data_IF_413480989881
#
_entry.id   IF_413480989881
#
_cell.length_a   1.000
_cell.length_b   1.000
_cell.length_c   1.000
_cell.angle_alpha   90.00
_cell.angle_beta   90.00
_cell.angle_gamma   90.00
#
_symmetry.space_group_name_H-M   'P 1'
#
loop_
_entity.id
_entity.type
_entity.pdbx_description
1 polymer ?
#
# COMPACT_ATOMS: atom_id res chain seq x y z
N UNK A 1 1.95 -14.48 1.19
CA UNK A 1 2.87 -15.30 1.73
C UNK A 1 4.16 -15.17 1.80
N UNK A 2 4.74 -14.38 2.23
CA UNK A 2 6.43 -14.76 2.39
C UNK A 2 6.88 -15.86 3.52
N UNK A 3 7.92 -16.47 2.33
CA UNK A 3 8.11 -17.75 3.22
C UNK A 3 8.75 -17.79 4.85
N UNK A 4 8.98 -18.79 5.13
CA UNK A 4 9.44 -19.19 6.60
C UNK A 4 10.64 -18.67 6.93
N UNK A 5 10.72 -17.67 8.07
CA UNK A 5 11.48 -16.80 8.23
C UNK A 5 11.99 -17.02 9.80
N UNK A 6 13.46 -17.25 9.88
CA UNK A 6 13.89 -17.28 11.52
C UNK A 6 15.16 -15.74 11.80
N UNK A 7 14.71 -14.33 12.24
CA UNK A 7 15.61 -13.57 12.60
C UNK A 7 15.79 -13.78 14.31
N UNK A 8 17.14 -13.35 14.21
CA UNK A 8 17.67 -13.02 16.49
C UNK A 8 17.69 -14.62 16.85
N UNK A 9 17.46 -14.40 18.20
CA UNK A 9 17.51 -15.81 19.09
C UNK A 9 16.01 -16.18 19.65
N UNK A 10 15.99 -17.60 18.85
CA UNK A 10 14.47 -18.41 18.96
C UNK A 10 14.85 -19.64 19.42
N UNK A 11 13.80 -20.50 20.57
CA UNK A 11 14.04 -21.73 20.95
C UNK A 11 14.23 -22.86 19.87
N UNK A 12 14.87 -24.10 19.63
CA UNK A 12 14.65 -24.96 19.09
C UNK A 12 13.04 -25.59 19.06
N UNK A 13 12.42 -25.41 19.72
CA UNK A 13 11.22 -26.12 19.69
C UNK A 13 10.06 -24.78 20.24
N UNK A 14 8.59 -24.52 19.58
CA UNK A 14 7.61 -23.16 19.85
C UNK A 14 7.13 -23.73 21.10
N UNK A 15 6.63 -22.90 21.92
CA UNK A 15 6.14 -23.09 23.36
C UNK A 15 6.67 -24.01 24.48
N UNK A 16 8.32 -23.74 24.02
CA UNK A 16 9.14 -23.88 25.49
C UNK A 16 9.60 -23.20 26.36
N UNK A 17 10.18 -23.42 27.34
CA UNK A 17 10.99 -22.31 28.24
C UNK A 17 12.25 -21.84 27.35
N UNK A 18 11.99 -20.52 26.90
CA UNK A 18 13.15 -19.60 26.43
C UNK A 18 13.81 -18.73 27.97
N UNK A 19 14.75 -18.39 27.99
CA UNK A 19 15.55 -17.45 29.03
C UNK A 19 16.47 -16.93 28.86
N UNK A 20 16.36 -15.57 28.76
CA UNK A 20 17.08 -14.59 28.53
C UNK A 20 19.09 -15.15 29.52
N UNK A 21 20.23 -15.02 29.20
CA UNK A 21 21.41 -14.99 30.03
C UNK A 21 21.02 -14.87 31.82
N UNK A 22 20.00 -13.99 32.66
CA UNK A 22 20.02 -13.74 33.34
C UNK A 22 18.82 -14.56 34.10
N UNK A 23 18.69 -15.51 33.53
CA UNK A 23 17.51 -16.57 33.75
C UNK A 23 16.84 -15.82 34.17
N UNK A 24 15.57 -14.83 33.69
CA UNK A 24 14.42 -14.08 33.27
C UNK A 24 14.02 -15.36 31.83
N UNK A 25 12.68 -15.06 31.89
CA UNK A 25 11.68 -15.88 30.78
C UNK A 25 11.46 -14.71 29.99
N UNK A 26 11.78 -15.08 28.23
CA UNK A 26 11.23 -14.64 27.09
C UNK A 26 10.23 -14.36 27.21
N UNK A 27 8.81 -13.81 26.88
CA UNK A 27 7.79 -13.53 26.97
C UNK A 27 7.24 -14.23 25.11
N UNK A 28 6.90 -15.28 25.26
CA UNK A 28 5.89 -15.70 23.75
C UNK A 28 4.75 -14.98 23.38
N UNK A 29 4.87 -14.50 22.43
CA UNK A 29 3.88 -13.91 21.55
C UNK A 29 3.58 -14.73 20.39
N UNK A 30 2.22 -15.35 20.02
CA UNK A 30 2.23 -15.57 18.61
C UNK A 30 1.28 -14.56 17.90
N UNK A 31 2.02 -14.17 17.13
CA UNK A 31 0.93 -13.22 16.41
C UNK A 31 0.56 -13.73 14.47
N UNK A 32 -0.89 -14.10 14.78
CA UNK A 32 -1.55 -14.87 13.81
C UNK A 32 -3.05 -14.27 13.05
N UNK A 33 -2.82 -14.75 12.02
CA UNK A 33 -4.04 -14.64 10.85
C UNK A 33 -5.23 -14.90 11.43
N UNK A 34 -6.58 -14.98 11.08
CA UNK A 34 -7.61 -15.44 10.79
C UNK A 34 -8.18 -16.26 11.92
N UNK A 35 -7.95 -16.66 13.34
CA UNK A 35 -7.69 -17.40 14.43
C UNK A 35 -7.23 -18.60 14.09
N UNK A 36 -5.93 -18.60 13.80
CA UNK A 36 -4.75 -19.61 13.67
C UNK A 36 -5.25 -20.43 12.22
N UNK A 37 -5.75 -20.22 11.27
CA UNK A 37 -5.86 -20.62 10.41
C UNK A 37 -4.96 -20.49 8.79
N UNK A 38 -4.20 -19.13 9.29
CA UNK A 38 -3.57 -18.49 8.11
C UNK A 38 -1.76 -18.38 8.97
N UNK A 39 -1.26 -17.70 7.78
CA UNK A 39 0.18 -17.19 8.54
C UNK A 39 0.07 -16.78 10.02
N UNK A 40 1.28 -16.70 10.61
CA UNK A 40 1.82 -16.33 11.86
C UNK A 40 3.09 -16.04 12.07
N UNK A 41 3.56 -15.58 13.25
CA UNK A 41 5.17 -15.26 13.57
C UNK A 41 4.87 -15.74 15.52
N UNK A 42 5.89 -15.92 15.99
CA UNK A 42 6.51 -15.94 17.18
C UNK A 42 6.70 -15.02 17.74
N UNK A 43 6.85 -13.94 18.06
CA UNK A 43 7.98 -13.35 18.33
C UNK A 43 8.44 -13.48 20.37
N UNK A 44 9.36 -13.21 20.31
CA UNK A 44 9.86 -13.54 21.98
C UNK A 44 10.46 -12.28 22.78
N UNK A 45 9.32 -11.45 23.58
CA UNK A 45 9.72 -10.52 24.16
C UNK A 45 10.47 -9.91 25.85
N UNK A 46 11.33 -9.21 25.67
CA UNK A 46 11.88 -9.13 27.11
C UNK A 46 10.74 -8.25 27.90
N UNK A 47 9.68 -7.81 27.65
CA UNK A 47 8.74 -7.06 28.49
C UNK A 47 7.56 -8.33 28.34
N UNK A 48 6.47 -7.71 28.87
CA UNK A 48 4.95 -8.49 28.86
C UNK A 48 4.41 -7.88 27.50
N UNK A 49 4.30 -8.05 26.57
CA UNK A 49 3.37 -7.37 25.54
C UNK A 49 2.20 -7.67 25.46
N UNK A 50 1.34 -7.78 26.34
CA UNK A 50 -0.19 -7.46 26.93
C UNK A 50 0.13 -6.27 27.86
N UNK A 51 0.61 -6.02 28.29
CA UNK A 51 0.67 -4.78 29.11
C UNK A 51 0.39 -3.51 28.84
N UNK A 52 -0.13 -2.50 29.47
CA UNK A 52 -0.36 -1.30 29.40
C UNK A 52 -0.48 -0.23 30.45
N UNK A 53 -0.25 0.12 30.87
CA UNK A 53 -0.85 1.58 31.93
C UNK A 53 -2.13 2.31 31.85
N UNK A 54 -2.28 2.78 30.38
CA UNK A 54 -3.39 3.92 29.93
C UNK A 54 -3.65 3.32 29.22
N UNK A 55 -4.86 3.77 28.75
CA UNK A 55 -5.79 4.40 27.57
C UNK A 55 -6.92 4.82 27.40
N UNK A 56 -6.64 5.49 26.30
CA UNK A 56 -7.32 6.95 26.13
C UNK A 56 -7.59 6.98 24.43
N UNK A 57 -8.65 7.33 24.43
CA UNK A 57 -9.14 7.87 22.87
C UNK A 57 -8.17 8.82 22.54
N UNK A 58 -8.11 8.79 21.11
CA UNK A 58 -7.42 9.16 20.15
C UNK A 58 -8.36 9.69 18.73
N UNK A 59 -8.24 11.09 18.50
CA UNK A 59 -9.16 11.32 17.70
C UNK A 59 -8.42 11.33 16.07
N UNK A 60 -9.20 10.30 15.29
CA UNK A 60 -8.30 10.27 13.96
C UNK A 60 -8.42 11.48 13.43
N UNK A 61 -7.51 11.24 12.35
CA UNK A 61 -7.55 12.50 10.95
C UNK A 61 -9.10 12.07 10.25
N UNK A 62 -9.43 12.65 9.59
CA UNK A 62 -10.77 12.45 8.25
C UNK A 62 -10.92 11.78 8.29
N UNK A 63 -11.25 10.85 8.35
CA UNK A 63 -12.05 9.61 7.74
C UNK A 63 -13.37 9.56 6.92
N UNK A 64 -13.91 10.72 6.66
CA UNK A 64 -15.61 10.94 6.02
C UNK A 64 -15.30 10.45 4.70
N UNK A 65 -16.24 10.38 3.68
CA UNK A 65 -16.52 9.32 2.78
C UNK A 65 -17.91 10.36 1.90
N UNK A 66 -17.16 11.10 1.04
CA UNK A 66 -18.18 11.76 0.18
C UNK A 66 -18.72 10.98 -1.21
N UNK A 67 -19.73 10.06 -1.28
CA UNK A 67 -20.07 9.68 -2.36
C UNK A 67 -20.29 10.15 -4.11
N UNK A 68 -19.51 9.08 -5.19
CA UNK A 68 -19.64 9.90 -5.91
C UNK A 68 -20.62 9.89 -7.14
N UNK A 69 -21.53 10.98 -6.51
CA UNK A 69 -22.88 11.52 -7.11
C UNK A 69 -23.11 12.75 -7.34
N UNK A 70 -23.44 13.32 -8.35
CA UNK A 70 -23.42 12.51 -9.52
C UNK A 70 -22.04 11.51 -10.47
N UNK A 71 -22.63 10.49 -10.56
CA UNK A 71 -21.38 9.81 -11.12
C UNK A 71 -20.33 10.38 -12.51
N UNK A 72 -19.36 10.71 -11.60
CA UNK A 72 -18.17 11.23 -12.63
C UNK A 72 -16.87 10.47 -12.84
N UNK A 73 -16.45 10.13 -14.31
CA UNK A 73 -14.77 9.93 -13.68
C UNK A 73 -13.99 11.58 -13.10
N UNK A 74 -12.82 10.66 -12.54
CA UNK A 74 -12.17 12.15 -11.68
C UNK A 74 -10.61 11.86 -11.81
N UNK A 75 -10.63 13.14 -11.53
CA UNK A 75 -8.78 13.71 -11.51
C UNK A 75 -8.50 14.48 -10.94
N UNK A 76 -7.50 13.56 -10.04
CA UNK A 76 -7.24 14.45 -8.52
C UNK A 76 -5.86 14.66 -8.65
N UNK A 77 -4.96 15.75 -8.04
CA UNK A 77 -4.01 15.94 -8.35
C UNK A 77 -2.82 16.22 -6.94
N UNK A 78 -2.73 14.77 -6.56
CA UNK A 78 -2.07 14.61 -5.45
C UNK A 78 -0.99 15.43 -5.00
N UNK A 79 -0.32 15.98 -5.63
CA UNK A 79 0.94 16.72 -5.14
C UNK A 79 0.27 17.75 -4.69
N UNK A 80 -0.82 18.37 -5.16
CA UNK A 80 -1.49 19.56 -4.67
C UNK A 80 -1.83 19.66 -2.67
N UNK A 81 -2.28 18.05 -2.37
CA UNK A 81 -1.73 17.90 -0.76
C UNK A 81 -0.61 18.05 -0.02
N UNK A 82 0.76 18.09 -0.62
CA UNK A 82 1.75 18.23 -0.11
C UNK A 82 2.35 19.55 0.46
N UNK A 83 1.54 19.98 0.92
CA UNK A 83 1.63 21.48 1.55
C UNK A 83 2.62 22.03 2.26
N UNK A 84 2.90 20.94 3.36
CA UNK A 84 3.85 21.81 4.71
C UNK A 84 4.24 20.19 5.10
N UNK A 85 5.32 19.26 4.09
CA UNK A 85 6.23 18.31 4.92
C UNK A 85 6.87 18.40 5.68
N UNK A 86 7.28 20.00 5.90
CA UNK A 86 8.51 19.84 7.34
C UNK A 86 7.58 19.86 8.35
N UNK A 87 5.99 19.80 8.62
CA UNK A 87 5.52 19.30 10.20
C UNK A 87 4.31 18.86 10.03
N UNK A 88 4.63 17.44 8.71
CA UNK A 88 3.56 16.43 8.44
C UNK A 88 4.49 14.82 8.86
N UNK A 89 4.26 13.75 9.35
CA UNK A 89 4.73 12.71 9.66
C UNK A 89 3.92 11.56 8.69
N UNK A 90 4.25 10.51 8.31
CA UNK A 90 3.98 9.48 7.52
C UNK A 90 2.55 8.93 7.94
N UNK A 91 2.26 9.18 9.08
CA UNK A 91 1.19 7.98 10.00
C UNK A 91 -0.07 8.82 10.09
N UNK A 92 -0.20 9.71 10.83
CA UNK A 92 -1.46 10.79 11.10
C UNK A 92 -1.54 11.58 10.20
N UNK A 93 -0.27 12.50 9.43
CA UNK A 93 -0.40 13.26 8.18
C UNK A 93 -1.48 12.58 7.14
N UNK A 94 -1.92 11.63 6.68
CA UNK A 94 -2.27 10.91 5.82
C UNK A 94 -3.42 11.43 5.67
N UNK A 95 -3.98 12.45 4.17
CA UNK A 95 -5.05 12.76 3.63
C UNK A 95 -5.62 11.42 2.46
N UNK A 96 -6.92 11.37 3.53
CA UNK A 96 -8.07 10.48 2.57
C UNK A 96 -8.48 10.72 1.61
N UNK A 97 -7.94 10.09 0.34
CA UNK A 97 -8.03 10.21 -0.96
C UNK A 97 -9.52 9.97 -1.50
N UNK A 98 -9.65 8.54 -1.44
CA UNK A 98 -10.69 7.22 -1.99
C UNK A 98 -11.33 6.24 -1.01
N UNK A 99 -12.15 5.95 -0.80
CA UNK A 99 -11.93 4.62 -0.09
C UNK A 99 -13.56 3.98 -0.34
N UNK A 100 -13.73 2.93 0.69
CA UNK A 100 -15.10 2.18 0.65
C UNK A 100 -14.53 1.10 1.57
N UNK A 101 -15.55 0.12 1.81
CA UNK A 101 -15.20 -0.71 3.10
C UNK A 101 -14.25 -1.70 3.23
N UNK A 102 -13.88 -1.83 1.72
CA UNK A 102 -12.51 -2.90 1.22
C UNK A 102 -11.29 -2.36 1.63
N UNK A 103 -11.26 -1.23 0.74
CA UNK A 103 -9.47 -0.33 1.17
C UNK A 103 -9.98 1.04 1.22
N UNK A 104 -8.70 1.87 1.88
CA UNK A 104 -8.30 3.11 2.10
C UNK A 104 -7.84 3.43 1.24
N UNK A 105 -7.52 4.75 0.92
CA UNK A 105 -6.38 5.15 -0.22
C UNK A 105 -6.34 6.33 0.14
N UNK A 106 -4.99 6.45 0.30
CA UNK A 106 -4.37 7.94 1.22
C UNK A 106 -3.10 8.23 0.48
N UNK A 107 -2.90 9.38 0.68
CA UNK A 107 -1.38 10.37 0.30
C UNK A 107 -0.85 11.36 1.22
N UNK A 108 0.08 10.99 1.13
CA UNK A 108 1.57 12.12 2.51
C UNK A 108 2.39 12.65 1.92
N UNK A 109 2.42 13.85 1.65
CA UNK A 109 4.03 14.37 2.29
C UNK A 109 4.64 14.41 3.30
N UNK A 110 5.88 13.99 3.93
CA UNK A 110 6.51 13.83 5.17
C UNK A 110 7.93 13.99 5.19
N UNK A 111 8.29 14.99 6.49
CA UNK A 111 9.51 15.15 7.27
C UNK A 111 9.59 15.02 8.14
N UNK A 112 8.66 14.40 9.05
CA UNK A 112 8.56 14.28 10.61
C UNK A 112 8.66 12.72 10.80
N UNK A 113 9.59 12.25 11.82
CA UNK A 113 9.35 11.47 12.58
C UNK A 113 7.88 10.85 12.47
N UNK A 114 7.20 9.50 12.34
CA UNK A 114 6.27 9.36 13.25
C UNK A 114 5.56 8.95 14.32
N UNK A 115 4.40 9.07 15.53
CA UNK A 115 4.89 8.43 16.98
C UNK A 115 4.45 6.64 15.87
N UNK A 116 5.11 6.10 17.05
CA UNK A 116 4.73 4.52 17.30
C UNK A 116 3.21 4.06 17.01
N UNK A 117 2.51 3.18 15.76
CA UNK A 117 1.79 3.33 15.48
C UNK A 117 0.83 1.84 15.19
N UNK A 118 -0.13 1.32 14.90
CA UNK A 118 -1.03 0.29 14.65
C UNK A 118 -1.64 0.14 13.87
N UNK A 119 -2.06 -0.70 12.93
CA UNK A 119 -3.46 -0.44 12.31
C UNK A 119 -4.15 -1.94 12.24
N UNK A 120 -5.18 -1.86 13.37
CA UNK A 120 -5.83 -3.30 14.22
C UNK A 120 -7.15 -3.15 12.61
N UNK A 121 -6.96 -2.75 11.57
CA UNK A 121 -8.33 -2.45 10.99
C UNK A 121 -8.08 -3.92 9.55
N UNK A 122 -6.73 -3.89 9.22
CA UNK A 122 -6.18 -4.56 7.95
C UNK A 122 -4.97 -4.40 7.78
N UNK A 123 -4.35 -5.27 6.81
CA UNK A 123 -2.92 -4.59 6.30
C UNK A 123 -2.75 -3.58 5.56
N UNK A 124 -1.14 -2.80 5.70
CA UNK A 124 -1.14 -1.41 4.89
C UNK A 124 0.09 -1.87 3.77
N UNK A 125 -0.41 -1.58 2.33
CA UNK A 125 0.81 -1.70 1.08
C UNK A 125 0.87 0.36 1.54
N UNK A 126 2.35 0.48 1.39
CA UNK A 126 2.28 1.93 1.20
C UNK A 126 3.71 1.92 -0.02
N UNK A 127 3.07 2.13 -0.83
CA UNK A 127 4.00 2.87 -1.97
C UNK A 127 5.25 4.27 -1.78
N UNK A 128 5.94 3.74 -1.59
CA UNK A 128 7.02 5.29 -1.66
C UNK A 128 7.13 5.97 -3.32
N UNK A 129 6.60 7.02 -3.25
CA UNK A 129 6.43 7.69 -4.36
C UNK A 129 7.53 8.34 -4.93
N UNK A 130 8.17 9.12 -4.11
CA UNK A 130 9.64 10.00 -3.43
C UNK A 130 10.46 9.71 -1.99
N UNK A 131 11.53 10.46 -1.79
CA UNK A 131 11.99 9.98 -0.61
C UNK A 131 12.69 8.60 -0.43
N UNK A 132 12.86 8.66 0.83
CA UNK A 132 13.15 7.67 1.91
C UNK A 132 12.86 7.30 2.83
N UNK A 133 12.88 6.51 3.78
CA UNK A 133 12.52 6.33 5.19
C UNK A 133 13.55 5.07 5.96
N UNK A 134 13.51 4.88 7.31
CA UNK A 134 13.67 3.62 7.66
C UNK A 134 12.48 3.55 8.17
N UNK A 135 11.91 2.60 8.14
CA UNK A 135 10.51 1.91 8.68
C UNK A 135 10.78 0.66 10.21
N UNK A 136 11.21 0.69 11.24
CA UNK A 136 11.18 0.81 12.55
C UNK A 136 9.43 -0.40 13.20
N UNK A 137 9.70 -1.66 12.76
CA UNK A 137 8.87 -2.20 13.65
C UNK A 137 9.13 -2.98 14.53
N UNK A 138 7.93 -3.71 15.39
CA UNK A 138 8.46 -5.21 15.95
C UNK A 138 9.24 -6.13 15.49
N UNK A 139 9.08 -6.62 14.40
CA UNK A 139 10.18 -7.85 14.35
C UNK A 139 11.46 -7.13 13.92
N UNK A 140 11.79 -5.93 13.45
CA UNK A 140 13.16 -5.35 13.63
C UNK A 140 12.90 -3.88 12.16
N UNK A 141 13.62 -3.65 11.91
CA UNK A 141 13.80 -2.27 10.82
C UNK A 141 14.04 -2.15 9.24
N UNK A 142 13.27 -1.79 8.42
CA UNK A 142 13.11 -1.67 7.00
C UNK A 142 13.89 -0.89 6.45
N UNK A 143 14.61 -0.83 4.82
CA UNK A 143 14.73 0.43 4.51
C UNK A 143 13.59 0.40 3.67
N UNK A 144 13.16 1.48 3.33
CA UNK A 144 11.93 2.19 2.96
C UNK A 144 13.05 3.52 1.27
N UNK A 145 12.45 3.09 0.12
CA UNK A 145 13.06 3.97 -0.84
C UNK A 145 12.04 3.84 -1.76
N UNK A 146 11.90 5.28 -2.79
CA UNK A 146 11.56 5.42 -4.31
C UNK A 146 11.13 3.86 -4.90
N UNK A 147 9.96 3.47 -5.24
CA UNK A 147 9.45 2.63 -5.76
C UNK A 147 9.13 1.60 -4.81
N UNK A 148 9.74 1.20 -3.36
CA UNK A 148 9.27 0.32 -3.11
C UNK A 148 7.34 0.92 -2.44
N UNK A 149 7.04 -0.79 -2.67
CA UNK A 149 6.40 -1.54 -1.66
C UNK A 149 6.21 -1.54 0.14
N UNK A 150 5.60 -0.86 0.73
CA UNK A 150 6.34 -1.27 2.14
C UNK A 150 5.01 -2.28 2.30
N UNK A 151 4.90 -3.51 2.57
CA UNK A 151 3.81 -4.07 3.26
C UNK A 151 3.73 -4.14 4.92
N UNK A 152 2.95 -3.75 5.42
CA UNK A 152 2.80 -4.15 6.75
C UNK A 152 1.58 -4.61 7.26
N UNK A 153 1.53 -6.38 7.87
CA UNK A 153 0.40 -7.09 8.69
C UNK A 153 -0.28 -6.10 9.50
N UNK A 154 -1.88 -6.89 9.15
CA UNK A 154 -2.97 -6.23 10.19
C UNK A 154 -1.80 -6.22 11.74
N UNK A 155 -2.03 -5.32 12.39
CA UNK A 155 -1.38 -5.34 13.66
C UNK A 155 -0.02 -5.03 14.09
N UNK A 156 1.37 -5.09 13.14
CA UNK A 156 2.54 -4.75 13.20
C UNK A 156 2.75 -3.26 13.75
N UNK A 157 2.97 -2.83 14.95
CA UNK A 157 3.63 -1.71 15.35
C UNK A 157 5.03 -1.25 14.77
N UNK A 158 4.83 -0.14 14.36
CA UNK A 158 5.78 0.47 13.50
C UNK A 158 6.23 1.59 13.79
N UNK A 159 7.07 2.46 13.16
CA UNK A 159 6.83 4.27 12.91
C UNK A 159 7.78 4.01 11.52
N UNK A 160 8.01 4.98 10.99
CA UNK A 160 8.16 5.45 9.75
C UNK A 160 9.44 6.74 10.18
N UNK A 161 10.94 6.91 9.98
CA UNK A 161 11.76 7.80 10.52
C UNK A 161 12.06 8.48 8.64
N UNK A 162 11.67 9.51 8.08
CA UNK A 162 11.66 9.84 6.91
C UNK A 162 13.44 10.33 6.92
N UNK A 163 14.20 9.99 5.84
CA UNK A 163 16.07 10.55 5.82
C UNK A 163 15.46 12.37 5.45
N UNK A 164 16.25 12.67 6.09
CA UNK A 164 17.00 13.88 5.71
C UNK A 164 17.18 14.49 4.35
N UNK A 165 16.77 15.61 4.02
CA UNK A 165 16.77 15.78 2.42
C UNK A 165 16.02 16.11 1.15
N UNK A 166 14.97 14.90 1.25
CA UNK A 166 13.92 15.53 0.81
C UNK A 166 12.71 14.80 1.04
N UNK A 167 11.49 15.11 1.22
CA UNK A 167 10.19 14.65 2.22
C UNK A 167 9.92 13.20 1.41
N UNK A 168 9.27 12.23 1.83
CA UNK A 168 8.76 11.08 2.08
C UNK A 168 7.36 11.55 1.54
N UNK A 169 7.39 11.03 -0.33
CA UNK A 169 5.71 11.22 -0.33
C UNK A 169 5.47 9.26 -0.57
N UNK A 170 4.53 9.45 0.22
CA UNK A 170 3.48 8.19 0.47
C UNK A 170 2.22 8.02 -0.70
N UNK A 171 1.98 6.69 -0.97
CA UNK A 171 0.68 6.49 -1.42
C UNK A 171 0.56 4.98 -0.53
N UNK A 172 -0.49 5.87 0.27
CA UNK A 172 -1.08 4.46 1.29
C UNK A 172 -2.30 4.16 0.93
N UNK A 173 -1.93 2.69 0.95
CA UNK A 173 -3.17 1.70 0.59
C UNK A 173 -3.71 1.00 1.60
N UNK A 174 -4.77 0.83 2.50
CA UNK A 174 -5.45 0.61 3.53
C UNK A 174 -6.26 -0.23 3.60
N UNK A 175 -5.66 -1.68 3.35
CA UNK A 175 -6.66 -2.92 3.45
C UNK A 175 -7.76 -3.24 4.61
N UNK A 176 -9.38 -3.43 4.24
CA UNK A 176 -9.50 -3.95 5.84
C UNK A 176 -9.72 -5.21 5.95
N UNK A 177 -9.03 -6.20 5.08
CA UNK A 177 -8.43 -7.44 5.19
C UNK A 177 -6.90 -7.59 4.69
N UNK A 178 -6.35 -8.60 5.02
CA UNK A 178 -4.88 -8.97 4.41
C UNK A 178 -4.74 -8.67 3.12
N UNK A 179 -3.70 -8.13 2.97
CA UNK A 179 -2.93 -8.26 1.31
C UNK A 179 -1.72 -9.25 1.20
N UNK A 180 -1.50 -9.88 -0.28
CA UNK A 180 -0.71 -10.85 -0.38
C UNK A 180 -0.34 -11.08 -1.67
N UNK A 181 0.41 -11.77 -2.33
CA UNK A 181 0.95 -12.01 -3.83
C UNK A 181 -0.52 -12.55 -4.18
N UNK A 182 -0.89 -12.21 -5.45
CA UNK A 182 -2.11 -12.97 -6.81
C UNK A 182 -1.80 -14.44 -6.85
N UNK A 183 -3.09 -15.23 -5.76
CA UNK A 183 -3.38 -16.55 -5.70
C UNK A 183 -3.00 -17.25 -7.15
N UNK A 184 -3.35 -16.18 -8.80
CA UNK A 184 -2.90 -17.37 -10.18
C UNK A 184 -1.47 -17.19 -10.21
N UNK A 185 -0.17 -16.64 -9.30
CA UNK A 185 1.11 -16.56 -8.94
C UNK A 185 2.01 -17.49 -8.38
N UNK A 186 0.47 -18.29 -7.51
CA UNK A 186 1.32 -19.15 -6.31
C UNK A 186 0.96 -20.46 -6.68
N UNK A 187 1.92 -21.58 -6.50
CA UNK A 187 1.28 -22.59 -6.37
C UNK A 187 0.75 -22.91 -5.17
N UNK A 188 0.05 -24.10 -5.09
CA UNK A 188 -0.90 -24.89 -4.17
C UNK A 188 -0.19 -24.59 -2.98
N UNK A 189 0.95 -24.47 -2.77
CA UNK A 189 2.18 -24.52 -1.75
C UNK A 189 2.48 -22.98 -1.23
N UNK A 190 2.10 -22.33 -1.87
CA UNK A 190 2.40 -20.49 -1.41
C UNK A 190 4.01 -19.96 -2.17
N UNK A 191 4.40 -21.14 -3.44
CA UNK A 191 5.49 -20.39 -3.57
C UNK A 191 5.21 -19.66 -5.04
N UNK A 192 5.62 -18.51 -5.31
CA UNK A 192 5.63 -18.01 -6.77
C UNK A 192 6.22 -18.99 -7.19
N UNK A 193 5.21 -18.81 -8.73
CA UNK A 193 5.30 -20.10 -10.36
C UNK A 193 6.22 -19.11 -10.67
N UNK A 194 7.27 -19.70 -11.77
CA UNK A 194 8.35 -19.29 -12.44
C UNK A 194 7.84 -17.96 -13.45
N UNK A 195 6.45 -17.97 -14.40
CA UNK A 195 5.86 -17.24 -14.61
C UNK A 195 5.49 -15.88 -13.87
N UNK A 196 5.59 -15.99 -12.44
CA UNK A 196 5.02 -15.11 -11.65
C UNK A 196 6.23 -13.59 -12.28
N UNK A 197 5.62 -12.31 -12.41
CA UNK A 197 6.18 -11.16 -12.53
C UNK A 197 7.64 -10.62 -11.32
N UNK A 198 7.35 -11.58 -10.50
CA UNK A 198 8.52 -11.73 -9.01
C UNK A 198 9.00 -12.83 -8.79
N UNK A 199 9.94 -12.95 -7.74
CA UNK A 199 9.68 -14.31 -6.65
C UNK A 199 10.54 -13.93 -5.46
N UNK A 200 10.46 -14.89 -4.30
CA UNK A 200 10.33 -14.68 -3.48
C UNK A 200 11.87 -13.76 -2.82
N UNK A 201 12.78 -13.89 -3.65
CA UNK A 201 14.05 -12.47 -4.15
C UNK A 201 14.07 -11.20 -3.45
N UNK A 202 13.17 -11.02 -4.10
CA UNK A 202 12.99 -9.54 -4.49
C UNK A 202 11.91 -9.03 -3.00
N UNK A 203 11.50 -10.04 -2.18
CA UNK A 203 11.04 -9.42 -0.87
C UNK A 203 12.03 -9.73 0.13
N UNK A 204 12.18 -8.09 0.18
CA UNK A 204 13.05 -7.82 1.63
C UNK A 204 12.36 -7.66 2.89
N UNK A 205 13.02 -8.43 3.94
CA UNK A 205 12.08 -8.48 5.40
C UNK A 205 13.75 -8.07 6.18
N UNK A 206 13.22 -7.74 7.53
CA UNK A 206 13.92 -7.28 8.51
C UNK A 206 15.01 -8.40 8.87
N UNK A 207 16.21 -8.16 8.81
CA UNK A 207 17.51 -9.17 9.07
C UNK A 207 18.02 -9.29 10.68
N UNK A 208 17.62 -8.44 11.39
CA UNK A 208 18.03 -8.74 12.95
C UNK A 208 17.06 -7.44 13.45
N UNK A 209 16.87 -8.49 14.94
CA UNK A 209 15.61 -7.64 15.80
C UNK A 209 15.95 -6.25 16.08
N UNK A 210 15.38 -5.07 16.22
CA UNK A 210 15.36 -3.66 16.89
C UNK A 210 15.08 -4.03 18.50
N UNK A 211 15.98 -3.85 19.33
CA UNK A 211 15.62 -3.28 20.41
C UNK A 211 15.93 -2.29 20.91
N UNK A 212 14.79 -1.42 21.38
CA UNK A 212 14.45 -0.08 22.09
C UNK A 212 14.27 -0.06 23.80
N UNK A 213 14.93 0.51 24.51
CA UNK A 213 14.53 0.95 25.78
C UNK A 213 13.77 2.08 26.01
N UNK A 214 12.55 2.41 26.99
CA UNK A 214 11.20 2.89 26.90
C UNK A 214 10.43 2.90 27.91
N UNK A 215 10.18 3.62 28.88
CA UNK A 215 9.12 3.33 30.05
C UNK A 215 7.89 4.18 29.85
N UNK A 216 6.87 3.95 29.96
CA UNK A 216 5.53 4.71 30.04
C UNK A 216 5.41 4.83 28.25
N UNK A 217 5.99 4.32 27.08
CA UNK A 217 5.97 4.35 25.56
C UNK A 217 4.42 4.79 25.25
N UNK A 218 4.20 5.61 24.43
CA UNK A 218 3.04 6.00 23.80
C UNK A 218 2.87 4.82 22.37
N UNK A 219 1.37 4.19 22.27
CA UNK A 219 1.50 3.23 20.54
C UNK A 219 0.19 3.88 20.71
N UNK A 220 -0.17 4.54 18.54
CA UNK A 220 -1.27 5.02 18.60
C UNK A 220 -2.03 3.65 18.12
N UNK A 221 -3.30 3.23 18.14
CA UNK A 221 -3.66 2.08 17.50
C UNK A 221 -5.28 2.64 16.76
N UNK A 222 -5.12 2.25 15.59
CA UNK A 222 -6.16 2.85 14.54
C UNK A 222 -7.28 1.01 14.60
N UNK A 223 -8.47 0.92 14.93
CA UNK A 223 -9.52 -0.05 14.87
C UNK A 223 -10.82 0.10 14.79
N UNK A 224 -11.55 -1.33 14.42
CA UNK A 224 -13.03 -0.50 14.67
C UNK A 224 -13.74 -0.52 15.84
N UNK A 225 -14.40 0.23 15.51
CA UNK A 225 -15.87 0.49 16.58
C UNK A 225 -16.93 0.45 16.29
N UNK A 226 -17.95 0.39 17.13
CA UNK A 226 -19.56 0.13 16.61
C UNK A 226 -20.02 0.61 15.46
N UNK A 227 -19.69 2.15 14.89
CA UNK A 227 -19.98 3.09 14.00
C UNK A 227 -18.77 3.28 13.20
N UNK A 228 -18.14 2.75 13.14
CA UNK A 228 -16.73 2.92 11.89
C UNK A 228 -15.33 2.87 12.79
N UNK A 229 -14.24 3.53 12.01
CA UNK A 229 -12.72 3.60 12.98
C UNK A 229 -12.71 4.92 13.87
N UNK A 230 -12.25 4.29 14.52
CA UNK A 230 -12.03 4.57 15.88
C UNK A 230 -10.24 5.19 16.05
N UNK A 231 -9.45 6.03 17.04
CA UNK A 231 -8.34 5.50 17.63
C UNK A 231 -8.35 5.57 19.02
N UNK A 232 -7.45 4.75 19.48
CA UNK A 232 -6.85 4.70 21.03
C UNK A 232 -5.66 4.51 20.95
N UNK A 233 -4.89 5.84 21.96
CA UNK A 233 -3.76 6.01 22.03
C UNK A 233 -3.73 4.81 23.73
N UNK A 234 -2.59 3.77 23.18
CA UNK A 234 -1.96 2.73 24.07
C UNK A 234 -1.12 3.60 25.40
N UNK A 235 -0.24 3.12 26.21
CA UNK A 235 0.58 3.80 27.08
C UNK A 235 1.21 2.24 27.38
N UNK A 236 2.39 1.68 26.99
CA UNK A 236 3.44 0.62 27.23
C UNK A 236 4.03 0.90 28.27
N UNK A 237 4.57 0.09 29.48
CA UNK A 237 5.00 0.01 30.43
C UNK A 237 6.51 0.27 29.98
N UNK A 238 6.49 -0.96 28.69
CA UNK A 238 8.31 -0.97 28.60
C UNK A 238 7.78 -0.46 27.06
N UNK A 239 9.27 -0.38 26.01
CA UNK A 239 9.34 -0.01 24.94
C UNK A 239 8.77 -1.37 23.98
N UNK A 240 7.68 -1.40 23.08
CA UNK A 240 7.40 -2.40 22.28
C UNK A 240 8.23 -3.01 21.26
N UNK A 241 9.34 -2.24 20.89
CA UNK A 241 10.66 -3.07 20.39
C UNK A 241 11.18 -3.84 21.14
N UNK A 242 11.40 -4.79 21.56
CA UNK A 242 11.62 -5.59 22.78
C UNK A 242 11.61 -6.73 23.03
N UNK A 243 11.69 -6.90 20.84
CA UNK A 243 11.96 -8.43 20.36
C UNK A 243 13.05 -9.09 20.50
N UNK A 244 13.56 -9.93 21.07
CA UNK A 244 15.18 -10.70 20.89
C UNK A 244 15.16 -11.77 19.44
N UNK A 245 14.15 -11.78 19.12
CA UNK A 245 13.59 -12.56 18.22
C UNK A 245 12.26 -13.20 17.88
N UNK A 246 12.24 -13.90 16.51
CA UNK A 246 10.97 -13.91 16.03
C UNK A 246 11.26 -15.24 14.72
N UNK A 247 9.96 -15.84 14.04
CA UNK A 247 10.09 -17.22 13.51
C UNK A 247 8.63 -17.11 12.77
N UNK A 248 8.55 -16.86 11.67
CA UNK A 248 7.06 -17.37 11.14
C UNK A 248 7.26 -16.99 9.71
N UNK A 249 5.68 -17.18 9.24
CA UNK A 249 5.27 -16.42 7.79
C UNK A 249 5.02 -15.37 7.32
N UNK A 250 4.15 -14.31 9.41
CA UNK A 250 3.49 -13.54 9.37
C UNK A 250 4.76 -12.58 9.59
N UNK A 251 5.39 -11.25 9.01
CA UNK A 251 6.30 -9.97 8.92
C UNK A 251 6.22 -9.24 8.09
N UNK A 252 6.44 -7.99 8.14
CA UNK A 252 6.87 -7.24 7.35
C UNK A 252 7.66 -7.02 6.12
N UNK A 253 7.58 -6.26 5.24
CA UNK A 253 8.64 -6.47 4.12
C UNK A 253 8.77 -5.59 2.72
N UNK A 254 9.34 -5.15 2.58
CA UNK A 254 9.89 -4.34 0.59
C UNK A 254 9.81 -4.81 -0.02
N UNK A 255 9.06 -4.31 -1.16
CA UNK A 255 9.03 -5.21 -2.62
C UNK A 255 9.47 -3.91 -3.27
N UNK A 256 10.38 -3.70 -4.34
CA UNK A 256 10.70 -2.25 -5.40
C UNK A 256 10.05 -3.03 -6.92
N UNK A 257 9.15 -1.83 -7.10
CA UNK A 257 8.36 -1.87 -8.38
C UNK A 257 9.47 -2.02 -9.60
N UNK A 258 10.93 -1.70 -9.17
CA UNK A 258 12.14 -2.14 -10.37
C UNK A 258 11.99 -3.86 -10.36
N UNK A 259 11.87 -4.29 -9.30
CA UNK A 259 12.03 -5.41 -9.67
C UNK A 259 10.46 -6.70 -10.10
N UNK A 260 9.71 -5.82 -10.11
CA UNK A 260 8.94 -6.23 -10.98
C UNK A 260 8.94 -6.20 -12.78
N UNK A 261 9.15 -7.59 -13.47
CA UNK A 261 9.36 -7.95 -14.50
C UNK A 261 7.66 -7.98 -15.50
N UNK A 262 7.50 -7.21 -16.58
CA UNK A 262 6.39 -6.98 -16.78
C UNK A 262 6.33 -7.92 -17.90
N UNK A 263 4.83 -8.82 -17.53
CA UNK A 263 4.36 -9.71 -18.91
C UNK A 263 3.88 -9.60 -20.61
N UNK A 264 4.99 -9.33 -21.02
CA UNK A 264 4.42 -9.08 -22.30
C UNK A 264 3.61 -9.54 -23.28
N UNK A 265 2.85 -9.22 -24.54
CA UNK A 265 2.32 -10.18 -25.28
C UNK A 265 2.30 -9.65 -26.63
N UNK A 266 1.73 -10.25 -28.03
CA UNK A 266 1.73 -9.79 -29.23
C UNK A 266 0.90 -8.93 -29.21
N UNK A 267 -0.15 -9.16 -28.38
CA UNK A 267 -1.41 -7.76 -28.22
C UNK A 267 -1.77 -7.38 -27.23
N UNK A 268 -2.60 -6.68 -26.81
CA UNK A 268 -3.12 -6.14 -25.87
C UNK A 268 -2.84 -6.96 -24.57
N UNK A 269 -1.80 -6.53 -23.54
CA UNK A 269 -2.24 -7.71 -22.27
C UNK A 269 -3.18 -6.50 -21.00
N UNK A 270 -4.90 -7.44 -20.89
CA UNK A 270 -5.76 -6.68 -20.34
C UNK A 270 -4.80 -6.30 -18.92
N UNK A 271 -5.34 -5.84 -17.90
CA UNK A 271 -4.80 -5.74 -16.57
C UNK A 271 -4.58 -6.58 -15.61
N UNK A 272 -5.09 -7.90 -15.40
CA UNK A 272 -4.56 -8.65 -15.10
C UNK A 272 -2.91 -9.00 -15.24
N UNK A 273 -2.40 -8.90 -16.49
CA UNK A 273 -1.16 -9.60 -16.73
C UNK A 273 0.01 -8.20 -15.46
N UNK A 274 -0.82 -7.09 -15.51
CA UNK A 274 -0.05 -6.21 -14.34
C UNK A 274 -0.06 -6.21 -12.92
N UNK A 275 -1.15 -7.08 -12.25
CA UNK A 275 -1.28 -7.42 -10.80
C UNK A 275 -0.08 -7.81 -9.97
N UNK A 276 -0.03 -7.09 -9.02
CA UNK A 276 0.98 -7.65 -8.06
C UNK A 276 0.88 -8.21 -7.01
N UNK A 277 0.07 -7.63 -6.10
CA UNK A 277 -0.66 -7.96 -5.22
C UNK A 277 -2.28 -8.24 -5.26
N UNK A 278 -3.11 -8.53 -3.93
CA UNK A 278 -4.45 -8.79 -4.24
C UNK A 278 -4.92 -8.59 -2.80
N UNK A 279 -5.92 -8.85 -2.42
CA UNK A 279 -6.73 -8.52 -1.17
C UNK A 279 -8.29 -8.51 -1.26
N UNK A 280 -9.06 -8.93 -0.51
CA UNK A 280 -10.45 -9.12 -0.44
C UNK A 280 -11.47 -7.59 -0.88
N UNK A 281 -11.58 -7.99 -2.36
CA UNK A 281 -12.19 -6.51 -2.88
C UNK A 281 -11.35 -5.26 -3.91
N UNK A 282 -10.18 -5.46 -3.77
CA UNK A 282 -9.45 -5.53 -4.24
C UNK A 282 -8.23 -6.13 -4.99
N UNK A 283 -7.57 -5.80 -6.27
CA UNK A 283 -6.32 -5.94 -6.87
C UNK A 283 -5.10 -5.05 -6.92
N UNK A 284 -4.06 -4.66 -6.77
CA UNK A 284 -2.85 -3.51 -7.05
C UNK A 284 -1.89 -4.27 -8.17
N UNK A 285 -1.80 -3.38 -9.12
CA UNK A 285 -1.30 -3.55 -10.09
C UNK A 285 -0.51 -2.57 -10.44
N UNK A 286 0.94 -2.56 -11.22
CA UNK A 286 1.82 -2.32 -12.00
C UNK A 286 2.34 -1.91 -13.25
N UNK A 287 2.19 -0.98 -13.58
CA UNK A 287 2.21 -0.18 -15.34
C UNK A 287 3.87 -0.43 -15.33
N UNK A 288 4.83 -0.65 -15.72
CA UNK A 288 5.93 -0.52 -15.59
C UNK A 288 6.40 -0.33 -17.22
N UNK A 289 7.68 0.12 -17.50
CA UNK A 289 8.01 0.29 -18.56
C UNK A 289 8.47 -1.30 -18.95
N UNK A 290 8.14 -1.13 -20.83
CA UNK A 290 7.85 -2.40 -21.07
C UNK A 290 8.17 -2.47 -22.63
N UNK A 291 8.07 -3.13 -23.22
CA UNK A 291 7.76 -3.94 -24.70
C UNK A 291 6.36 -3.87 -24.70
N UNK A 292 5.65 -2.89 -26.17
CA UNK A 292 4.23 -3.19 -26.03
C UNK A 292 4.17 -4.38 -27.22
N UNK A 293 2.84 -4.08 -27.81
CA UNK A 293 2.46 -5.17 -28.53
C UNK A 293 3.24 -5.70 -29.88
N UNK A 294 3.29 -6.60 -30.26
CA UNK A 294 4.41 -6.81 -31.63
C UNK A 294 3.67 -7.65 -32.76
N UNK A 295 2.28 -7.22 -32.26
CA UNK A 295 1.47 -7.85 -33.95
C UNK A 295 1.52 -6.72 -34.86
N UNK A 296 2.01 -6.93 -36.08
CA UNK A 296 1.76 -6.04 -37.07
C UNK A 296 0.66 -5.00 -37.19
N UNK A 297 -0.28 -5.03 -36.49
CA UNK A 297 -1.75 -4.52 -36.69
C UNK A 297 -2.10 -4.28 -35.12
N UNK A 298 -1.36 -4.53 -34.32
CA UNK A 298 -1.72 -4.21 -33.02
C UNK A 298 -2.13 -2.78 -32.42
N UNK A 299 -2.80 -2.28 -31.72
CA UNK A 299 -2.96 -0.95 -30.96
C UNK A 299 -2.59 -1.16 -29.40
N UNK A 300 -1.53 -0.64 -29.22
CA UNK A 300 -0.49 -0.75 -27.68
C UNK A 300 -1.64 -0.04 -27.49
N UNK A 301 -2.20 1.28 -26.94
CA UNK A 301 -2.55 1.52 -25.71
C UNK A 301 -4.09 1.19 -25.98
N UNK A 302 -4.36 0.80 -24.46
CA UNK A 302 -5.80 0.27 -23.67
C UNK A 302 -6.81 0.48 -24.35
N UNK A 303 -7.85 -0.47 -25.42
CA UNK A 303 -8.88 -0.09 -25.87
C UNK A 303 -10.13 0.45 -24.92
N UNK A 304 -11.06 0.95 -25.53
CA UNK A 304 -12.21 1.76 -24.69
C UNK A 304 -12.88 0.65 -24.20
N UNK A 305 -13.37 0.51 -22.97
CA UNK A 305 -13.94 -0.34 -22.19
C UNK A 305 -15.01 0.12 -20.73
N UNK A 306 -15.82 -0.32 -20.49
CA UNK A 306 -16.56 -0.59 -19.44
C UNK A 306 -16.29 -2.39 -18.12
N UNK A 307 -15.50 -1.71 -17.41
CA UNK A 307 -15.37 -2.67 -16.07
C UNK A 307 -16.96 -2.20 -15.47
N UNK A 308 -17.70 -3.69 -15.92
CA UNK A 308 -19.28 -3.30 -15.15
C UNK A 308 -19.15 -3.50 -13.68
N UNK A 309 -17.77 -4.28 -13.06
CA UNK A 309 -17.87 -4.43 -11.76
C UNK A 309 -16.56 -3.77 -11.01
N UNK A 310 -16.17 -3.21 -11.27
CA UNK A 310 -15.05 -2.34 -10.84
C UNK A 310 -14.66 -0.99 -11.25
N UNK A 311 -14.66 -0.46 -9.95
CA UNK A 311 -13.89 0.92 -9.73
C UNK A 311 -12.16 0.59 -10.30
N UNK A 312 -11.79 1.50 -11.22
CA UNK A 312 -10.57 1.99 -11.36
C UNK A 312 -9.45 2.79 -11.20
N UNK A 313 -8.74 2.05 -10.18
CA UNK A 313 -7.62 3.84 -10.03
C UNK A 313 -6.70 3.51 -10.41
N UNK A 314 -6.13 4.87 -11.46
CA UNK A 314 -4.64 4.95 -11.87
C UNK A 314 -3.96 5.82 -10.99
N UNK A 315 -2.94 5.79 -10.61
CA UNK A 315 -1.77 7.08 -9.94
C UNK A 315 -0.37 7.19 -10.80
N UNK A 316 -0.48 8.01 -11.40
CA UNK A 316 0.71 8.48 -12.21
C UNK A 316 2.00 8.95 -11.49
N UNK A 317 3.12 7.80 -11.25
CA UNK A 317 4.29 8.19 -10.87
C UNK A 317 5.13 8.83 -11.47
N UNK A 318 5.76 8.07 -12.61
CA UNK A 318 6.91 8.82 -13.66
C UNK A 318 6.87 7.98 -14.94
N UNK A 319 7.33 8.92 -16.28
CA UNK A 319 7.49 8.30 -17.50
C UNK A 319 6.47 9.45 -17.94
N UNK A 320 6.25 8.89 -19.52
CA UNK A 320 5.58 9.08 -20.35
C UNK A 320 4.10 9.32 -20.73
N UNK A 321 2.79 9.70 -20.08
CA UNK A 321 1.65 9.07 -20.35
C UNK A 321 1.25 9.47 -22.00
N UNK A 322 1.68 8.96 -22.98
CA UNK A 322 1.19 9.45 -24.11
C UNK A 322 -0.51 9.44 -24.37
N UNK A 323 -1.32 8.32 -23.88
CA UNK A 323 -2.07 8.01 -24.00
C UNK A 323 -3.48 8.60 -23.01
N UNK A 324 -2.69 9.60 -22.17
CA UNK A 324 -3.72 10.72 -21.61
C UNK A 324 -3.35 12.31 -21.75
N UNK A 325 -2.36 12.43 -23.27
CA UNK A 325 -2.06 13.59 -23.79
C UNK A 325 -3.52 14.48 -24.03
N UNK A 326 -3.18 15.92 -23.56
CA UNK A 326 -4.37 17.08 -23.50
C UNK A 326 -5.67 16.67 -22.24
N UNK A 327 -5.62 15.46 -21.46
CA UNK A 327 -6.27 15.45 -20.56
C UNK A 327 -6.39 16.13 -19.08
N UNK A 328 -4.81 16.47 -19.12
CA UNK A 328 -4.56 17.33 -17.45
C UNK A 328 -3.68 16.24 -16.51
N UNK A 329 -3.83 15.11 -17.00
CA UNK A 329 -2.99 14.12 -15.99
C UNK A 329 -1.51 14.31 -16.60
N UNK A 330 -0.85 14.15 -15.24
CA UNK A 330 0.71 14.19 -14.84
C UNK A 330 0.69 13.46 -13.93
N UNK A 331 1.97 13.22 -13.94
CA UNK A 331 3.03 13.12 -12.11
C UNK A 331 2.10 13.56 -11.29
N UNK A 332 2.00 12.36 -10.37
CA UNK A 332 1.18 13.01 -9.06
C UNK A 332 -0.09 12.84 -9.11
N UNK A 333 -0.61 12.85 -10.37
CA UNK A 333 -2.27 12.13 -10.64
C UNK A 333 -2.94 11.05 -10.13
N UNK A 334 -4.10 11.04 -9.68
CA UNK A 334 -4.81 9.83 -9.50
C UNK A 334 -6.15 10.20 -11.01
N UNK A 335 -5.95 9.09 -11.74
CA UNK A 335 -7.34 8.95 -12.37
C UNK A 335 -8.45 8.07 -12.09
N UNK A 336 -9.68 8.31 -11.60
CA UNK A 336 -10.78 7.25 -11.21
C UNK A 336 -11.91 7.25 -11.85
N UNK A 337 -11.75 5.71 -12.58
CA UNK A 337 -13.27 5.40 -13.43
C UNK A 337 -14.29 4.68 -12.95
N UNK A 338 -15.02 5.08 -12.50
CA UNK A 338 -16.18 4.02 -11.87
C UNK A 338 -16.80 2.88 -12.74
N UNK A 339 -17.32 2.14 -12.03
CA UNK A 339 -18.18 1.51 -12.89
C UNK A 339 -19.38 1.71 -13.08
N UNK A 340 -19.82 1.16 -14.31
CA UNK A 340 -20.71 1.67 -15.39
C UNK A 340 -20.47 3.43 -15.75
N UNK A 341 -19.29 3.43 -16.28
CA UNK A 341 -19.01 4.72 -17.21
C UNK A 341 -18.06 3.65 -18.28
N UNK A 342 -17.84 4.21 -19.46
CA UNK A 342 -16.78 3.89 -20.42
C UNK A 342 -16.01 4.68 -20.25
N UNK A 343 -14.55 4.16 -20.34
CA UNK A 343 -13.02 4.67 -20.38
C UNK A 343 -12.16 4.22 -21.48
N UNK A 344 -11.07 5.31 -21.51
CA UNK A 344 -10.10 4.81 -22.43
C UNK A 344 -9.18 5.86 -22.70
N UNK A 345 -8.24 5.49 -23.80
CA UNK A 345 -7.46 5.88 -24.19
C UNK A 345 -8.29 7.75 -24.88
N UNK A 346 -7.46 8.84 -24.50
CA UNK A 346 -7.86 9.99 -25.02
C UNK A 346 -7.98 10.19 -26.46
N UNK A 347 -9.15 11.15 -26.84
CA UNK A 347 -9.66 10.46 -28.61
C UNK A 347 -8.38 11.20 -29.46
N UNK A 348 -7.92 10.20 -30.60
CA UNK A 348 -6.58 10.16 -31.17
C UNK A 348 -5.52 9.55 -30.84
N UNK A 349 -5.49 8.83 -29.48
CA UNK A 349 -4.54 8.06 -28.75
C UNK A 349 -4.30 6.94 -29.51
N UNK A 350 -5.46 6.15 -29.44
CA UNK A 350 -5.77 4.83 -30.61
C UNK A 350 -4.55 4.65 -31.76
N UNK A 351 -4.70 5.98 -32.57
CA UNK A 351 -4.56 6.00 -33.78
C UNK A 351 -2.95 6.86 -33.54
N UNK A 352 -2.56 7.34 -32.65
CA UNK A 352 -0.98 7.85 -32.86
C UNK A 352 -0.22 6.61 -31.77
N UNK A 353 -0.40 5.79 -31.11
CA UNK A 353 -0.15 4.63 -30.68
C UNK A 353 0.40 3.58 -31.67
N UNK A 354 -0.16 3.72 -33.13
CA UNK A 354 -0.12 2.54 -33.99
C UNK A 354 1.69 2.78 -33.95
N UNK A 355 2.39 1.28 -34.25
CA UNK A 355 3.80 1.53 -34.29
C UNK A 355 4.49 1.73 -33.19
N UNK A 356 4.13 2.03 -32.14
CA UNK A 356 4.80 2.19 -30.97
C UNK A 356 5.11 0.70 -29.99
N UNK A 357 6.68 0.33 -30.27
CA UNK A 357 7.26 -0.88 -29.96
C UNK A 357 7.90 -0.80 -28.07
N UNK A 358 7.30 0.20 -27.59
CA UNK A 358 8.65 0.54 -25.94
C UNK A 358 7.26 1.76 -25.66
N UNK A 359 6.89 1.49 -23.89
CA UNK A 359 6.14 2.48 -23.51
C UNK A 359 7.40 2.55 -22.18
N UNK A 360 7.55 3.97 -21.65
CA UNK A 360 8.36 4.33 -20.91
C UNK A 360 7.26 5.12 -19.50
N UNK A 361 6.12 4.12 -18.66
CA UNK A 361 5.59 4.63 -17.59
C UNK A 361 6.03 3.94 -16.78
N UNK A 362 5.26 4.59 -15.65
CA UNK A 362 5.48 4.02 -14.48
C UNK A 362 4.31 4.28 -13.93
N UNK A 363 3.34 3.41 -13.35
CA UNK A 363 1.45 3.80 -12.91
C UNK A 363 1.72 2.43 -11.85
N UNK A 364 0.57 2.81 -10.63
CA UNK A 364 0.02 1.83 -10.05
C UNK A 364 -1.26 2.13 -10.06
N UNK A 365 -2.05 1.10 -9.81
CA UNK A 365 -3.22 0.87 -10.47
C UNK A 365 -3.73 0.06 -8.97
N UNK A 366 -5.07 0.42 -8.75
CA UNK A 366 -5.96 -0.15 -7.68
C UNK A 366 -7.18 0.06 -8.23
N UNK A 367 -7.57 -1.19 -8.60
CA UNK A 367 -9.23 -1.68 -8.72
C UNK A 367 -9.96 -2.33 -7.88
N UNK A 368 -11.07 -1.72 -7.40
CA UNK A 368 -11.97 -2.14 -6.66
C UNK A 368 -13.20 -2.78 -6.75
N UNK A 369 -13.71 -3.66 -6.41
CA UNK A 369 -15.01 -4.23 -6.82
C UNK A 369 -16.24 -3.75 -6.22
N UNK A 370 -15.93 -2.81 -5.78
CA UNK A 370 -16.68 -1.70 -4.27
C UNK A 370 -16.37 -0.52 -5.22
N UNK A 371 -17.47 0.39 -5.83
CA UNK A 371 -17.52 1.91 -5.75
C UNK A 371 -16.72 2.39 -4.77
N UNK A 372 -16.17 3.13 -4.87
CA UNK A 372 -15.43 4.38 -4.42
C UNK A 372 -15.73 5.45 -3.72
N UNK A 373 -15.96 5.68 -3.05
CA UNK A 373 -16.05 7.49 -2.62
C UNK A 373 -15.05 8.15 -2.28
N UNK A 374 -15.14 9.72 -2.20
CA UNK A 374 -14.11 10.40 -1.97
C UNK A 374 -14.12 10.91 -0.84
N UNK A 375 -12.33 10.80 -0.16
CA UNK A 375 -12.19 11.43 0.85
C UNK A 375 -11.72 12.96 1.08
N UNK A 376 -11.70 13.44 2.33
CA UNK A 376 -11.91 14.76 2.08
C UNK A 376 -10.71 15.36 1.14
N UNK A 377 -9.52 14.61 1.17
CA UNK A 377 -8.01 14.32 0.35
C UNK A 377 -8.50 14.64 -1.40
N UNK A 378 -9.31 13.63 -1.87
CA UNK A 378 -9.28 13.48 -3.15
C UNK A 378 -10.52 15.02 -3.37
N UNK A 379 -11.79 15.36 -2.43
CA UNK A 379 -12.08 16.53 -2.76
C UNK A 379 -11.01 17.73 -2.59
N UNK A 380 -10.33 18.45 -1.81
CA UNK A 380 -9.24 18.92 -1.84
C UNK A 380 -8.44 19.30 -3.48
N UNK A 381 -8.15 18.59 -4.21
CA UNK A 381 -7.86 18.24 -5.29
C UNK A 381 -8.10 17.72 -6.35
N UNK A 382 -9.19 17.96 -6.66
CA UNK A 382 -10.50 17.16 -8.20
C UNK A 382 -9.91 18.40 -9.27
N UNK A 383 -9.73 18.11 -10.16
CA UNK A 383 -9.95 18.66 -11.61
C UNK A 383 -11.51 18.47 -12.05
N UNK A 384 -12.32 19.59 -11.98
CA UNK A 384 -13.81 19.25 -12.03
C UNK A 384 -13.89 19.44 -13.65
N UNK A 385 -12.95 19.60 -14.60
CA UNK A 385 -13.17 19.58 -16.38
C UNK A 385 -12.72 18.13 -16.48
N UNK A 386 -12.60 17.36 -15.85
CA UNK A 386 -12.10 16.16 -16.63
C UNK A 386 -13.23 15.06 -17.38
N UNK A 387 -13.95 14.97 -16.71
CA UNK A 387 -15.23 14.13 -17.10
C UNK A 387 -15.75 14.63 -18.51
N UNK A 388 -15.39 15.69 -19.02
CA UNK A 388 -15.34 16.58 -20.15
C UNK A 388 -14.01 16.14 -21.35
N UNK A 389 -13.18 15.65 -20.87
CA UNK A 389 -11.80 15.71 -21.35
C UNK A 389 -12.04 15.45 -22.97
N UNK A 390 -12.44 13.84 -23.07
CA UNK A 390 -13.45 13.23 -23.92
C UNK A 390 -14.09 13.84 -25.03
N UNK A 391 -15.07 14.86 -24.64
CA UNK A 391 -15.95 15.14 -25.73
C UNK A 391 -15.37 17.24 -26.04
N UNK A 392 -14.15 17.57 -25.45
CA UNK A 392 -13.66 18.69 -25.49
C UNK A 392 -14.99 20.05 -25.32
N UNK A 393 -16.07 19.46 -24.68
CA UNK A 393 -16.97 20.29 -24.60
C UNK A 393 -17.94 19.30 -22.86
N UNK A 394 -18.31 20.70 -21.83
CA UNK A 394 -19.11 20.36 -20.83
C UNK A 394 -20.38 20.95 -20.24
N UNK A 395 -21.11 20.94 -19.49
CA UNK A 395 -22.51 21.57 -19.34
C UNK A 395 -22.67 22.97 -19.26
N UNK A 396 -20.98 23.68 -19.15
CA UNK A 396 -20.76 25.14 -19.65
C UNK A 396 -20.77 25.58 -20.29
N UNK A 397 -20.18 24.93 -21.36
CA UNK A 397 -19.53 25.14 -22.90
C UNK A 397 -20.90 25.02 -23.75
#
# INVERSE_FOLDING_TARGET
MPFYRQVGQVPPKRHTQFRAPGGELYREELMGEEGFSSDSALLYHLGTPSAIVDSTSWELPDQSLTPNHPLRSRHLKLHELARNPLDTDPVTGRRLVLGNDDVRISYVAAQQDSPLYRNAVGDECVFVEAGSATVETVFGALGARRGDYVLLPRGTTHRWLPNPGEPLCAYAIESSSHIGPVHRYLSRFGQLLEHAPYCERDLHAPTEPLLCDGTDVEVLVRHRGSTGLVGTRLVCPTHPFDVVGWDGCLYPFTFNVADFEPITGRVHQPPPAHQVFESTGFVICNFVPRKVDYHPLAIPVPYYHSNVDSDEVMFYVDGDYEARKGSGIGRGSISLHPGGIAHGPQPGAAEASIGAEFFDELAVMVDTFRPLALGEGGLAVEDPSYAWSWAGRGPSS
#
